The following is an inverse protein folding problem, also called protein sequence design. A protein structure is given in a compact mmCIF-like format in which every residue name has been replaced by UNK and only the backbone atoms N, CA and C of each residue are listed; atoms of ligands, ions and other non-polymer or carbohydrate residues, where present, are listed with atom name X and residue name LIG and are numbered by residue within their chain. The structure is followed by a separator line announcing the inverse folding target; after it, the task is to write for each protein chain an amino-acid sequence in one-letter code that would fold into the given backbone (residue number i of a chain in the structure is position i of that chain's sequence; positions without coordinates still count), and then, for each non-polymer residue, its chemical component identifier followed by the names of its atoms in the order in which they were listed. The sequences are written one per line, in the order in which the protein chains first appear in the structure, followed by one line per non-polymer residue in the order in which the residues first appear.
data_IF_139120821568
#
_entry.id   IF_139120821568
#
_cell.length_a   1.000
_cell.length_b   1.000
_cell.length_c   1.000
_cell.angle_alpha   90.00
_cell.angle_beta   90.00
_cell.angle_gamma   90.00
#
_symmetry.space_group_name_H-M   'P 1'
#
loop_
_entity.id
_entity.type
_entity.pdbx_description
1 polymer ?
#
# COMPACT_ATOMS: atom_id res chain seq x y z
N UNK A 1 5.43 -11.60 -1.37
CA UNK A 1 5.13 -12.20 -2.64
C UNK A 1 4.82 -10.93 -3.13
N UNK A 2 6.11 -11.18 -3.73
CA UNK A 2 6.38 -9.89 -5.18
C UNK A 2 6.05 -10.59 -6.34
N UNK A 3 5.11 -11.30 -6.99
CA UNK A 3 4.28 -11.85 -7.76
C UNK A 3 2.81 -10.61 -8.04
N UNK A 4 3.12 -10.63 -9.78
CA UNK A 4 1.77 -9.80 -9.97
C UNK A 4 0.67 -10.44 -9.48
N UNK A 5 0.10 -11.46 -9.34
CA UNK A 5 -1.04 -11.72 -8.60
C UNK A 5 -0.42 -11.33 -6.90
N UNK A 6 0.18 -11.41 -6.45
CA UNK A 6 0.75 -10.93 -4.59
C UNK A 6 0.79 -9.54 -4.87
N UNK A 7 1.16 -8.74 -5.53
CA UNK A 7 1.04 -7.30 -5.17
C UNK A 7 -0.62 -6.64 -5.38
N UNK A 8 -0.99 -7.24 -6.63
CA UNK A 8 -2.56 -6.68 -6.74
C UNK A 8 -3.82 -7.13 -5.43
N UNK A 9 -3.05 -8.35 -4.69
CA UNK A 9 -4.06 -9.03 -3.64
C UNK A 9 -3.23 -8.20 -2.67
N UNK A 10 -2.40 -8.09 -2.04
CA UNK A 10 -1.52 -7.23 -0.60
C UNK A 10 -2.10 -6.08 -0.80
N UNK A 11 -2.00 -5.22 -2.13
CA UNK A 11 -2.32 -4.03 -2.11
C UNK A 11 -3.65 -4.03 -2.15
N UNK A 12 -4.98 -5.06 -2.47
CA UNK A 12 -6.52 -4.87 -3.26
C UNK A 12 -7.06 -3.69 -4.67
N UNK A 13 -5.81 -4.07 -5.56
CA UNK A 13 -5.69 -3.01 -6.70
C UNK A 13 -6.77 -3.58 -7.59
N UNK A 14 -7.47 -4.66 -7.10
CA UNK A 14 -8.93 -4.90 -8.06
C UNK A 14 -9.67 -3.66 -7.83
N UNK A 15 -10.58 -2.36 -7.63
CA UNK A 15 -10.84 -1.72 -7.44
C UNK A 15 -10.35 -0.47 -7.69
N UNK A 16 -11.82 0.60 -8.26
CA UNK A 16 -11.49 1.74 -9.14
C UNK A 16 -11.34 2.63 -8.50
N UNK A 17 -9.92 3.00 -8.35
CA UNK A 17 -9.12 3.67 -7.24
C UNK A 17 -8.31 4.64 -7.60
N UNK A 18 -7.68 4.85 -8.96
CA UNK A 18 -6.69 5.31 -9.77
C UNK A 18 -7.23 6.53 -10.12
N UNK A 19 -8.41 7.33 -10.18
CA UNK A 19 -8.96 8.87 -10.62
C UNK A 19 -8.18 9.65 -10.08
N UNK A 20 -7.93 9.30 -8.52
CA UNK A 20 -7.55 10.83 -8.02
C UNK A 20 -6.06 10.12 -7.84
N UNK A 21 -5.19 9.50 -8.08
CA UNK A 21 -3.86 9.22 -8.20
C UNK A 21 -3.39 9.91 -9.91
N UNK A 22 -4.33 10.59 -10.59
CA UNK A 22 -4.01 11.17 -12.13
C UNK A 22 -3.62 12.58 -11.79
N UNK A 23 -3.62 13.19 -10.83
CA UNK A 23 -3.37 14.37 -10.37
C UNK A 23 -2.55 15.09 -9.10
N UNK A 24 -1.28 15.80 -9.05
CA UNK A 24 -0.85 15.97 -7.65
C UNK A 24 0.29 14.79 -6.99
N UNK A 25 0.37 13.64 -8.45
CA UNK A 25 0.90 13.10 -8.10
C UNK A 25 0.33 11.23 -7.18
N UNK A 26 1.30 10.25 -7.43
CA UNK A 26 0.87 9.11 -6.89
C UNK A 26 1.04 8.50 -5.65
N UNK A 27 2.53 9.00 -5.12
CA UNK A 27 2.57 9.22 -3.40
C UNK A 27 2.90 10.17 -2.65
N UNK A 28 2.87 9.59 -1.08
CA UNK A 28 3.20 11.10 -0.36
C UNK A 28 1.85 11.84 0.41
N UNK A 29 0.38 10.85 0.16
CA UNK A 29 -0.93 11.12 0.50
C UNK A 29 -1.38 10.09 1.48
N UNK A 30 -2.27 10.40 2.16
CA UNK A 30 -2.51 9.85 3.74
C UNK A 30 -3.19 8.04 2.52
N UNK A 31 -3.30 6.72 2.77
CA UNK A 31 -4.84 6.35 2.61
C UNK A 31 -5.86 6.08 2.75
N UNK A 32 -6.55 5.77 1.69
CA UNK A 32 -7.72 5.92 2.08
C UNK A 32 -8.81 4.75 2.58
N UNK A 33 -9.84 4.72 3.06
CA UNK A 33 -10.64 3.66 3.08
C UNK A 33 -10.91 2.72 2.04
N UNK A 34 -11.66 3.32 1.44
CA UNK A 34 -11.78 2.19 0.12
C UNK A 34 -10.66 2.02 -0.46
N UNK A 35 -9.48 1.75 -0.10
CA UNK A 35 -8.34 1.29 -0.94
C UNK A 35 -7.27 2.29 -1.18
N UNK A 36 -7.96 3.84 -1.68
CA UNK A 36 -7.08 4.56 -2.56
C UNK A 36 -5.68 4.66 -1.76
N UNK A 37 -4.50 4.61 -2.06
CA UNK A 37 -3.30 4.52 -1.79
C UNK A 37 -2.64 3.93 -1.27
N UNK A 38 -3.77 2.13 -1.36
CA UNK A 38 -2.82 1.61 -0.68
C UNK A 38 -1.58 1.23 -0.03
N UNK A 39 -0.33 1.51 -1.17
CA UNK A 39 0.70 1.33 -1.21
C UNK A 39 1.72 2.66 -0.16
N UNK A 40 0.82 3.33 0.83
CA UNK A 40 1.25 4.96 1.24
C UNK A 40 0.83 3.89 2.83
N UNK A 41 0.59 2.38 2.80
CA UNK A 41 0.72 2.46 4.45
C UNK A 41 1.83 1.54 4.71
N UNK A 42 1.65 1.87 6.12
CA UNK A 42 2.73 1.62 6.79
C UNK A 42 3.03 0.22 8.05
N UNK A 43 1.80 -0.48 7.74
CA UNK A 43 1.02 -1.30 8.14
C UNK A 43 1.99 -2.96 8.44
N UNK A 44 3.34 -2.90 7.97
CA UNK A 44 4.38 -3.83 8.14
C UNK A 44 5.30 -3.16 8.56
N UNK A 45 5.39 -2.17 9.73
CA UNK A 45 6.35 -1.89 10.55
C UNK A 45 6.83 -2.21 11.23
N UNK A 46 5.82 -3.34 12.16
CA UNK A 46 5.55 -3.93 13.17
C UNK A 46 6.36 -5.11 13.14
N UNK A 47 5.81 -6.03 11.89
CA UNK A 47 6.71 -7.25 11.42
C UNK A 47 7.95 -7.28 11.33
N UNK A 48 8.33 -5.69 10.43
CA UNK A 48 9.85 -5.57 9.78
C UNK A 48 10.57 -5.85 11.00
N UNK A 49 10.07 -4.85 12.27
CA UNK A 49 10.66 -4.67 13.74
C UNK A 49 11.16 -5.73 14.22
N UNK A 50 10.37 -6.32 14.19
CA UNK A 50 10.04 -7.90 14.94
C UNK A 50 11.12 -9.11 14.55
N UNK A 51 11.13 -8.87 12.79
CA UNK A 51 12.15 -9.86 12.13
C UNK A 51 13.38 -9.31 12.51
N UNK A 52 13.73 -8.38 12.35
CA UNK A 52 15.07 -7.84 12.16
C UNK A 52 15.46 -7.64 13.98
N UNK A 53 15.02 -7.68 15.16
CA UNK A 53 15.18 -7.45 16.70
C UNK A 53 15.36 -6.02 17.03
N UNK A 54 14.87 -5.19 16.03
CA UNK A 54 15.02 -3.90 15.99
C UNK A 54 13.63 -3.37 17.10
N UNK A 55 14.11 -3.43 18.53
CA UNK A 55 12.87 -2.73 19.48
C UNK A 55 12.99 -1.67 19.85
#
# INVERSE_FOLDING_TARGET
DLSPRGIREHLNLSRPIYARTAAYGHFGRAPDEDGGFSWERTDLVDDLKSTFGAS
#
